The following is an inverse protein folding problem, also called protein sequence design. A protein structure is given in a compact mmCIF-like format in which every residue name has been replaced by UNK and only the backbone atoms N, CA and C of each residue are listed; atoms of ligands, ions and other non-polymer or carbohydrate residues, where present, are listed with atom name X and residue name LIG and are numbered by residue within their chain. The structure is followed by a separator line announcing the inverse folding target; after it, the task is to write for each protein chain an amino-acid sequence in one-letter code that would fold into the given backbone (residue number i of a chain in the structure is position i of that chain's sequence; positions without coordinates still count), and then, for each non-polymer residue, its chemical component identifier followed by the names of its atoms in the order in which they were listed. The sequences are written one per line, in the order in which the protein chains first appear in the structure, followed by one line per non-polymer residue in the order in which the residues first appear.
data_IF_978223530769
#
_entry.id   IF_978223530769
#
_cell.length_a   1.000
_cell.length_b   1.000
_cell.length_c   1.000
_cell.angle_alpha   90.00
_cell.angle_beta   90.00
_cell.angle_gamma   90.00
#
_symmetry.space_group_name_H-M   'P 1'
#
loop_
_entity.id
_entity.type
_entity.pdbx_description
1 polymer ?
#
# COMPACT_ATOMS: atom_id res chain seq x y z
N UNK A 1 17.76 -21.92 2.18
CA UNK A 1 17.91 -20.66 2.88
C UNK A 1 17.83 -20.86 4.19
N UNK A 2 16.71 -21.77 4.77
CA UNK A 2 16.05 -22.39 6.21
C UNK A 2 17.13 -23.03 6.74
N UNK A 3 17.95 -23.72 6.14
CA UNK A 3 19.02 -23.98 6.06
C UNK A 3 20.50 -22.81 6.86
N UNK A 4 20.18 -21.88 6.63
CA UNK A 4 21.17 -20.40 7.14
C UNK A 4 20.43 -19.52 8.17
N UNK A 5 19.59 -20.27 8.87
CA UNK A 5 18.56 -19.57 9.52
C UNK A 5 18.36 -20.26 11.15
N UNK A 6 19.12 -19.66 12.14
CA UNK A 6 18.38 -20.09 13.44
C UNK A 6 17.73 -19.05 14.21
N UNK A 7 16.21 -18.81 14.45
CA UNK A 7 15.92 -18.62 15.83
C UNK A 7 16.37 -18.85 16.77
N UNK A 8 16.97 -17.93 17.66
CA UNK A 8 17.41 -18.41 19.12
C UNK A 8 15.95 -17.60 20.01
N UNK A 9 15.50 -16.60 19.73
CA UNK A 9 14.11 -16.18 20.39
C UNK A 9 13.73 -14.95 20.01
N UNK A 10 12.31 -14.83 19.97
CA UNK A 10 11.49 -13.55 19.41
C UNK A 10 11.15 -13.42 20.81
N UNK A 11 11.01 -11.61 20.89
CA UNK A 11 10.71 -11.27 21.61
C UNK A 11 9.25 -9.88 21.39
N UNK A 12 7.90 -9.94 21.65
CA UNK A 12 6.67 -9.07 21.06
C UNK A 12 6.87 -7.75 22.14
N UNK A 13 7.58 -6.97 20.94
CA UNK A 13 7.42 -5.32 21.76
C UNK A 13 6.50 -4.44 21.70
N UNK A 14 5.54 -4.67 20.62
CA UNK A 14 4.21 -4.13 20.95
C UNK A 14 3.20 -5.20 20.37
N UNK A 15 2.06 -4.90 20.51
CA UNK A 15 0.84 -5.62 20.05
C UNK A 15 -0.58 -4.97 20.93
N UNK A 16 -0.48 -4.25 19.48
CA UNK A 16 -1.55 -3.16 19.56
C UNK A 16 -2.56 -3.27 18.19
N UNK A 17 -2.82 -1.69 17.51
CA UNK A 17 -3.28 -1.89 15.80
C UNK A 17 -2.36 -2.97 15.17
N UNK A 18 -0.67 -3.47 15.22
CA UNK A 18 0.34 -4.30 14.24
C UNK A 18 1.07 -4.31 15.26
N UNK A 19 2.02 -5.26 15.11
CA UNK A 19 3.05 -6.36 15.76
C UNK A 19 4.45 -5.73 15.19
N UNK A 20 4.66 -5.44 16.47
CA UNK A 20 6.00 -5.54 16.50
C UNK A 20 6.78 -6.69 17.46
N UNK A 21 7.86 -6.92 16.37
CA UNK A 21 8.68 -8.37 16.98
C UNK A 21 10.21 -7.93 17.14
N UNK A 22 10.89 -8.01 18.75
CA UNK A 22 12.96 -8.40 17.94
C UNK A 22 12.68 -9.98 17.95
N UNK A 23 13.90 -10.44 17.05
CA UNK A 23 13.97 -11.45 16.57
C UNK A 23 15.64 -11.46 16.62
N UNK A 24 15.90 -12.49 17.43
CA UNK A 24 17.78 -12.64 17.62
C UNK A 24 17.97 -14.13 16.93
N UNK A 25 18.66 -13.85 15.51
CA UNK A 25 18.97 -15.12 15.29
C UNK A 25 19.95 -15.47 14.77
N UNK A 26 20.59 -17.00 14.67
CA UNK A 26 22.02 -16.94 13.98
C UNK A 26 21.85 -16.63 12.16
N UNK A 27 22.57 -16.27 11.22
CA UNK A 27 22.72 -16.07 10.09
C UNK A 27 24.02 -16.69 9.59
N UNK A 28 23.97 -17.81 8.99
CA UNK A 28 25.19 -18.38 7.76
C UNK A 28 25.57 -17.07 6.79
N UNK A 29 26.44 -16.66 7.04
CA UNK A 29 26.81 -15.96 5.99
C UNK A 29 27.69 -16.54 4.64
N UNK A 30 27.75 -16.00 3.82
CA UNK A 30 28.27 -16.72 2.31
C UNK A 30 29.63 -17.18 2.57
N UNK A 31 30.29 -16.86 3.53
CA UNK A 31 31.35 -17.19 3.48
C UNK A 31 31.69 -18.34 4.52
N UNK A 32 30.23 -19.29 4.56
CA UNK A 32 30.08 -19.74 6.04
C UNK A 32 29.87 -19.81 7.13
N UNK A 33 30.70 -18.69 7.77
CA UNK A 33 30.82 -18.66 8.72
C UNK A 33 28.77 -17.87 9.25
N UNK A 34 29.05 -18.44 11.07
CA UNK A 34 27.45 -18.01 12.06
C UNK A 34 27.90 -16.71 12.14
N UNK A 35 27.10 -15.81 11.90
CA UNK A 35 26.79 -14.42 12.85
C UNK A 35 25.29 -14.43 13.92
N UNK A 36 25.33 -14.10 15.02
CA UNK A 36 23.95 -13.41 15.67
C UNK A 36 23.49 -11.92 15.36
N UNK A 37 22.59 -11.93 15.10
CA UNK A 37 22.21 -10.87 14.47
C UNK A 37 20.52 -10.37 15.53
N UNK A 38 20.39 -8.91 15.61
CA UNK A 38 19.05 -8.65 16.19
C UNK A 38 18.50 -8.09 14.90
N UNK A 39 16.87 -8.57 14.75
CA UNK A 39 16.35 -7.27 13.86
C UNK A 39 14.75 -7.21 14.61
N UNK A 40 14.54 -6.31 14.14
CA UNK A 40 12.76 -6.08 14.35
C UNK A 40 12.28 -5.71 12.95
N UNK A 41 10.69 -6.57 13.18
CA UNK A 41 9.88 -6.40 11.79
C UNK A 41 8.50 -6.25 12.89
N UNK A 42 7.96 -5.14 12.07
CA UNK A 42 6.70 -4.42 12.13
C UNK A 42 5.92 -5.19 11.24
N UNK A 43 4.75 -5.63 11.74
CA UNK A 43 3.84 -6.51 11.09
C UNK A 43 2.40 -6.27 10.82
N UNK A 44 2.18 -5.49 9.87
CA UNK A 44 0.99 -4.33 9.40
C UNK A 44 -0.23 -5.34 8.62
N UNK A 45 0.01 -6.31 7.90
CA UNK A 45 -0.82 -7.38 7.46
C UNK A 45 -0.11 -6.66 6.01
N UNK A 46 -0.93 -7.41 4.34
CA UNK A 46 -0.46 -7.74 3.15
C UNK A 46 -1.37 -6.32 3.07
N UNK A 47 -0.93 -5.49 1.28
CA UNK A 47 -2.32 -4.85 1.15
C UNK A 47 -2.69 -4.60 -0.10
N UNK A 48 -3.55 -4.59 -0.91
CA UNK A 48 -3.77 -4.05 -2.51
C UNK A 48 -3.87 -2.39 -3.26
N UNK A 49 -3.11 -2.48 -4.15
CA UNK A 49 -3.71 -1.09 -4.69
C UNK A 49 -3.97 -1.43 -5.75
N UNK A 50 -4.68 -0.18 -6.48
CA UNK A 50 -5.16 -0.31 -7.28
C UNK A 50 -5.42 1.34 -8.30
N UNK A 51 -4.66 1.27 -9.95
CA UNK A 51 -4.54 2.63 -10.38
C UNK A 51 -5.68 2.39 -11.57
N UNK A 52 -6.77 3.13 -11.69
CA UNK A 52 -8.04 2.84 -12.33
C UNK A 52 -7.38 4.32 -13.74
N UNK A 53 -7.45 3.40 -15.12
CA UNK A 53 -7.07 4.84 -16.13
C UNK A 53 -8.29 4.08 -17.22
N UNK A 54 -8.78 5.46 -17.94
CA UNK A 54 -9.58 5.57 -19.18
C UNK A 54 -8.54 6.18 -20.27
N UNK A 55 -8.29 5.41 -21.36
CA UNK A 55 -7.51 5.37 -22.46
C UNK A 55 -7.99 6.18 -23.39
N UNK A 56 -9.49 6.85 -23.54
CA UNK A 56 -9.69 7.26 -24.18
C UNK A 56 -9.41 8.97 -23.81
N UNK A 57 -9.72 9.38 -22.62
CA UNK A 57 -9.53 10.54 -22.13
C UNK A 57 -8.27 11.01 -21.46
N UNK A 58 -7.38 9.84 -21.27
CA UNK A 58 -5.84 9.80 -20.75
C UNK A 58 -6.04 10.42 -19.21
N UNK A 59 -7.29 10.06 -18.58
CA UNK A 59 -6.90 10.54 -17.26
C UNK A 59 -6.57 9.10 -16.25
N UNK A 60 -6.31 9.26 -15.09
CA UNK A 60 -6.28 7.80 -14.14
C UNK A 60 -7.15 8.57 -12.82
N UNK A 61 -7.53 7.73 -11.94
CA UNK A 61 -8.11 8.12 -10.90
C UNK A 61 -6.88 7.55 -9.66
N UNK A 62 -7.08 8.86 -8.59
CA UNK A 62 -6.41 8.70 -7.48
C UNK A 62 -6.94 9.81 -6.40
N UNK A 63 -6.21 8.83 -5.29
CA UNK A 63 -7.29 9.88 -3.88
C UNK A 63 -5.59 10.62 -3.41
N UNK A 64 -6.32 11.77 -2.63
CA UNK A 64 -5.76 12.62 -1.65
C UNK A 64 -6.38 12.35 -0.24
N UNK A 65 -5.02 12.36 1.10
CA UNK A 65 -5.91 11.71 2.18
C UNK A 65 -4.46 12.20 3.02
N UNK A 66 -5.01 12.68 4.29
CA UNK A 66 -3.99 12.85 5.56
C UNK A 66 -2.67 11.52 5.75
N UNK A 67 -2.31 11.63 6.02
CA UNK A 67 -1.33 10.67 6.67
C UNK A 67 -0.28 11.25 7.26
N UNK A 68 -0.44 10.68 8.85
CA UNK A 68 -0.38 10.87 10.19
C UNK A 68 1.26 10.65 10.11
N UNK A 69 1.76 9.45 9.60
CA UNK A 69 3.29 9.06 9.88
C UNK A 69 4.04 10.19 8.13
N UNK A 70 3.51 10.59 7.27
CA UNK A 70 4.32 11.51 6.56
C UNK A 70 4.31 13.16 7.56
N UNK A 71 3.10 13.25 7.85
CA UNK A 71 3.35 14.47 8.85
C UNK A 71 4.17 14.77 9.94
N UNK A 72 4.63 13.29 10.63
CA UNK A 72 5.34 13.70 11.81
C UNK A 72 6.83 13.83 11.38
N UNK A 73 7.40 13.53 9.90
CA UNK A 73 8.16 13.33 9.48
C UNK A 73 8.39 14.78 8.39
N UNK A 74 7.49 15.72 8.37
CA UNK A 74 7.77 17.23 8.12
C UNK A 74 6.83 17.50 6.74
N UNK A 75 6.21 16.35 6.14
CA UNK A 75 5.08 16.85 5.02
C UNK A 75 4.55 17.19 5.33
N UNK A 76 3.51 18.50 5.25
CA UNK A 76 2.23 19.41 5.47
C UNK A 76 1.21 19.20 4.90
N UNK A 77 1.31 18.57 3.76
CA UNK A 77 0.09 18.19 3.19
C UNK A 77 -0.60 16.90 2.96
N UNK A 78 -1.91 16.77 2.37
CA UNK A 78 -2.18 15.43 2.10
C UNK A 78 -1.39 15.12 1.08
N UNK A 79 -1.59 13.62 1.04
CA UNK A 79 -0.87 12.47 0.20
C UNK A 79 -1.45 12.34 -1.20
N UNK A 80 -0.89 12.83 -2.25
CA UNK A 80 -1.81 11.89 -3.76
C UNK A 80 -1.42 10.79 -3.62
N UNK A 81 -2.23 9.81 -3.79
CA UNK A 81 -2.13 8.33 -4.07
C UNK A 81 -3.17 7.43 -4.80
N UNK A 82 -2.25 6.12 -5.20
CA UNK A 82 -3.17 5.19 -5.63
C UNK A 82 -3.90 4.79 -4.30
N UNK A 83 -5.53 4.00 -5.20
CA UNK A 83 -6.76 3.70 -4.23
C UNK A 83 -5.83 2.61 -3.70
N UNK A 84 -5.77 2.38 -2.61
CA UNK A 84 -5.37 0.59 -1.33
C UNK A 84 -5.99 0.88 -0.51
N UNK A 85 -6.06 -0.36 0.32
CA UNK A 85 -6.59 -0.94 1.59
C UNK A 85 -6.01 -2.42 1.77
N UNK A 86 -5.92 -2.72 3.24
CA UNK A 86 -5.49 -3.64 3.70
C UNK A 86 -6.32 -5.47 3.29
N UNK A 87 -5.47 -5.83 3.64
CA UNK A 87 -6.65 -7.49 2.52
C UNK A 87 -7.46 -7.88 3.92
N UNK A 88 -7.28 -7.82 4.71
CA UNK A 88 -7.26 -8.25 6.65
C UNK A 88 -8.01 -9.89 5.73
N UNK A 89 -9.67 -10.28 5.85
CA UNK A 89 -10.01 -11.35 5.65
C UNK A 89 -10.27 -11.84 3.97
N UNK A 90 -9.66 -10.92 3.20
CA UNK A 90 -10.17 -10.82 1.84
C UNK A 90 -8.87 -11.11 0.87
N UNK A 91 -9.45 -11.69 -0.21
CA UNK A 91 -8.12 -12.07 -0.88
C UNK A 91 -7.60 -10.67 -2.29
N UNK A 92 -6.01 -10.26 -2.20
CA UNK A 92 -6.05 -9.21 -2.99
C UNK A 92 -7.03 -8.60 -3.60
N UNK A 93 -7.82 -9.18 -4.82
CA UNK A 93 -8.37 -9.12 -6.03
C UNK A 93 -9.98 -8.82 -5.62
N UNK A 94 -10.19 -9.53 -4.31
CA UNK A 94 -11.40 -8.98 -3.54
C UNK A 94 -11.56 -7.87 -2.96
N UNK A 95 -10.43 -7.28 -2.07
CA UNK A 95 -10.42 -6.26 -1.56
C UNK A 95 -10.12 -5.27 -2.36
N UNK A 96 -9.53 -4.93 -3.21
CA UNK A 96 -9.28 -4.08 -4.28
C UNK A 96 -10.49 -3.53 -4.99
N UNK A 97 -11.18 -4.50 -5.00
CA UNK A 97 -12.67 -4.16 -5.62
C UNK A 97 -13.36 -3.75 -4.92
N UNK A 98 -13.42 -3.80 -3.19
CA UNK A 98 -14.26 -3.08 -2.40
C UNK A 98 -13.50 -1.84 -1.89
N UNK A 99 -12.45 -1.60 -2.06
CA UNK A 99 -11.88 -0.47 -1.98
C UNK A 99 -12.17 0.78 -3.13
N UNK A 100 -11.88 0.30 -4.26
CA UNK A 100 -12.65 0.64 -5.46
C UNK A 100 -13.83 1.89 -5.34
N UNK A 101 -14.71 0.73 -4.58
CA UNK A 101 -16.06 1.03 -4.48
C UNK A 101 -16.18 2.32 -3.08
N UNK A 102 -15.68 2.16 -2.19
CA UNK A 102 -15.65 3.03 -1.01
C UNK A 102 -14.63 4.38 -1.20
N UNK A 103 -13.97 4.28 -1.76
CA UNK A 103 -12.76 5.36 -1.77
C UNK A 103 -12.63 6.13 -2.93
N UNK A 104 -12.93 5.53 -3.94
CA UNK A 104 -13.12 6.00 -5.65
C UNK A 104 -14.53 6.60 -5.46
N UNK A 105 -15.35 5.43 -5.65
CA UNK A 105 -16.81 5.29 -5.62
C UNK A 105 -17.03 4.79 -7.09
N UNK A 106 -16.25 3.97 -7.78
CA UNK A 106 -16.17 3.33 -9.05
C UNK A 106 -16.48 1.61 -8.71
N UNK A 107 -17.46 0.99 -9.76
CA UNK A 107 -17.65 -0.07 -9.80
C UNK A 107 -16.55 -0.68 -10.93
N UNK A 108 -15.63 -1.05 -10.38
CA UNK A 108 -14.32 -1.54 -11.39
C UNK A 108 -14.72 -3.07 -11.83
N UNK A 109 -14.88 -3.67 -13.21
CA UNK A 109 -15.18 -4.45 -13.65
C UNK A 109 -13.81 -5.87 -14.27
N UNK A 110 -13.23 -5.22 -14.95
CA UNK A 110 -11.92 -5.90 -15.48
C UNK A 110 -10.63 -5.43 -14.57
N UNK A 111 -10.20 -6.19 -13.60
CA UNK A 111 -8.71 -5.82 -12.77
C UNK A 111 -7.65 -6.72 -13.19
N UNK A 112 -6.52 -5.98 -13.85
CA UNK A 112 -5.95 -6.86 -14.25
C UNK A 112 -4.23 -6.76 -13.01
N UNK A 113 -4.20 -7.93 -12.30
CA UNK A 113 -2.73 -7.87 -11.47
C UNK A 113 -1.88 -7.79 -12.20
N UNK A 114 -1.00 -6.95 -12.12
CA UNK A 114 0.59 -6.40 -12.49
C UNK A 114 1.73 -7.45 -11.57
N UNK A 115 1.96 -6.89 -10.08
CA UNK A 115 3.11 -7.44 -9.18
C UNK A 115 2.86 -7.23 -8.21
N UNK A 116 4.22 -7.89 -6.96
CA UNK A 116 3.83 -7.73 -5.48
C UNK A 116 4.72 -7.61 -4.75
N UNK A 117 5.11 -6.27 -4.61
CA UNK A 117 6.63 -6.09 -4.58
C UNK A 117 6.26 -5.98 -2.45
N UNK A 118 7.73 -6.11 -2.08
CA UNK A 118 8.02 -5.58 -0.67
C UNK A 118 8.23 -4.10 -0.40
N UNK A 119 7.23 -3.36 0.03
CA UNK A 119 7.36 -1.62 0.56
C UNK A 119 8.76 -1.27 1.13
N UNK A 120 8.80 -1.96 2.34
CA UNK A 120 10.12 -1.52 2.76
C UNK A 120 10.74 -3.09 3.62
N UNK A 121 11.55 -3.72 3.01
CA UNK A 121 11.91 -5.27 3.07
C UNK A 121 12.55 -5.61 4.78
N UNK A 122 13.39 -4.18 5.23
CA UNK A 122 14.22 -4.21 6.26
C UNK A 122 13.86 -4.23 6.92
N UNK A 123 12.55 -3.76 7.54
CA UNK A 123 12.27 -3.57 9.16
C UNK A 123 10.45 -4.08 8.68
N UNK A 124 9.90 -3.89 7.88
CA UNK A 124 7.97 -3.84 7.58
C UNK A 124 8.04 -5.52 6.65
N UNK A 125 6.72 -6.03 6.94
CA UNK A 125 6.97 -7.28 6.21
C UNK A 125 5.33 -7.20 5.20
N UNK A 126 5.06 -5.82 5.12
CA UNK A 126 4.10 -5.49 4.03
C UNK A 126 4.32 -5.74 2.60
N UNK A 127 3.65 -6.58 1.88
CA UNK A 127 3.45 -6.71 0.34
C UNK A 127 2.51 -5.94 -0.18
N UNK A 128 2.66 -5.24 -1.01
CA UNK A 128 1.36 -4.96 -1.33
C UNK A 128 1.50 -5.02 -3.05
N UNK A 129 -0.04 -6.14 -3.34
CA UNK A 129 -0.34 -6.33 -4.75
C UNK A 129 -1.10 -5.39 -5.66
N UNK A 130 -0.64 -5.20 -6.29
CA UNK A 130 -0.72 -4.20 -7.45
C UNK A 130 -1.39 -4.81 -8.69
N UNK A 131 -2.23 -3.79 -9.25
CA UNK A 131 -3.87 -3.90 -10.11
C UNK A 131 -3.81 -2.89 -11.00
N UNK A 132 -4.25 -3.22 -12.28
CA UNK A 132 -4.79 -1.87 -12.94
C UNK A 132 -6.06 -2.75 -13.13
N UNK A 133 -7.52 -1.31 -13.61
CA UNK A 133 -8.47 -1.37 -14.23
C UNK A 133 -8.77 -0.38 -15.14
N UNK A 134 -9.14 -0.50 -16.57
CA UNK A 134 -10.29 0.59 -17.08
C UNK A 134 -11.24 0.92 -16.29
N UNK A 135 -11.38 2.01 -16.49
CA UNK A 135 -12.56 2.74 -15.90
C UNK A 135 -13.57 3.98 -17.02
N UNK A 136 -14.89 4.03 -16.75
CA UNK A 136 -15.20 4.44 -17.80
C UNK A 136 -16.44 5.72 -16.64
N UNK A 137 -16.79 7.21 -17.22
CA UNK A 137 -17.42 7.87 -16.03
C UNK A 137 -18.99 6.88 -15.86
N UNK A 138 -19.58 6.14 -16.43
CA UNK A 138 -20.19 4.87 -16.34
C UNK A 138 -20.63 4.30 -15.12
N UNK A 139 -19.04 4.02 -14.87
CA UNK A 139 -18.60 2.87 -14.14
C UNK A 139 -18.57 3.72 -12.71
N UNK A 140 -18.87 4.95 -12.05
CA UNK A 140 -19.44 5.88 -11.26
C UNK A 140 -20.10 5.48 -10.33
N UNK A 141 -20.95 4.90 -8.91
CA UNK A 141 -21.74 4.72 -8.33
C UNK A 141 -21.84 5.44 -7.19
N UNK A 142 -21.18 6.10 -6.75
CA UNK A 142 -21.46 7.29 -5.80
C UNK A 142 -19.72 8.21 -5.58
N UNK A 143 -20.06 9.05 -4.86
CA UNK A 143 -19.11 10.32 -4.73
C UNK A 143 -17.73 9.86 -4.05
N UNK A 144 -16.94 8.45 -3.91
CA UNK A 144 -16.45 8.02 -3.26
C UNK A 144 -16.70 8.54 -2.18
N UNK A 145 -14.56 8.69 -1.39
CA UNK A 145 -14.85 9.45 0.01
C UNK A 145 -14.05 8.44 1.34
N UNK A 146 -14.43 7.45 1.04
CA UNK A 146 -14.00 6.22 2.09
C UNK A 146 -15.19 6.34 2.71
N UNK A 147 -14.77 5.34 4.06
CA UNK A 147 -15.85 5.25 4.97
C UNK A 147 -15.70 6.31 6.46
N UNK A 148 -16.56 7.23 6.48
CA UNK A 148 -16.66 8.34 7.69
C UNK A 148 -16.51 7.83 8.96
N UNK A 149 -17.46 6.38 9.20
CA UNK A 149 -17.26 5.77 10.45
C UNK A 149 -16.11 4.92 10.99
N UNK A 150 -15.25 5.25 10.24
CA UNK A 150 -13.33 4.07 10.25
C UNK A 150 -12.85 5.54 10.10
N UNK A 151 -13.01 7.07 10.10
CA UNK A 151 -12.31 8.16 10.56
C UNK A 151 -11.44 8.87 9.09
N UNK A 152 -12.15 8.03 7.65
CA UNK A 152 -12.01 8.59 6.26
C UNK A 152 -12.22 9.66 6.45
N UNK A 153 -11.50 10.54 5.45
CA UNK A 153 -11.49 11.75 4.59
C UNK A 153 -10.62 12.00 3.71
N UNK A 154 -11.15 11.21 2.40
CA UNK A 154 -10.46 10.80 1.32
C UNK A 154 -11.36 11.64 0.41
N UNK A 155 -10.38 12.74 -0.65
CA UNK A 155 -10.74 12.98 -1.93
C UNK A 155 -10.57 12.66 -3.02
N UNK A 156 -11.41 12.29 -3.68
CA UNK A 156 -10.81 11.16 -5.15
C UNK A 156 -10.58 12.57 -6.31
N UNK A 157 -9.60 12.24 -6.92
CA UNK A 157 -8.82 12.97 -7.92
C UNK A 157 -9.04 12.53 -9.55
N UNK A 158 -9.56 12.77 -9.97
CA UNK A 158 -9.55 12.47 -11.66
C UNK A 158 -8.81 13.30 -12.16
N UNK A 159 -7.23 12.89 -12.61
CA UNK A 159 -6.11 13.61 -13.18
C UNK A 159 -5.82 12.98 -14.14
N UNK A 160 -5.31 13.92 -15.07
CA UNK A 160 -4.74 14.02 -16.64
C UNK A 160 -3.42 12.87 -16.40
N UNK A 161 -3.67 11.83 -17.11
CA UNK A 161 -2.07 11.11 -16.84
C UNK A 161 -0.90 12.12 -16.59
N UNK A 162 -0.41 12.71 -17.57
CA UNK A 162 0.41 13.82 -18.21
C UNK A 162 0.39 14.42 -17.02
N UNK A 163 -0.16 15.20 -16.34
CA UNK A 163 -0.29 15.95 -14.97
C UNK A 163 0.36 14.67 -13.86
N UNK A 164 -0.28 13.77 -14.00
CA UNK A 164 0.24 12.76 -12.46
C UNK A 164 1.62 12.68 -12.95
N UNK A 165 1.99 11.95 -14.13
CA UNK A 165 3.53 12.17 -14.41
C UNK A 165 4.43 13.07 -14.11
N UNK A 166 4.16 14.64 -14.38
CA UNK A 166 4.22 15.64 -13.86
C UNK A 166 4.74 16.14 -12.25
N UNK A 167 3.54 15.26 -11.64
CA UNK A 167 3.35 15.19 -10.62
C UNK A 167 4.46 14.43 -9.85
N UNK A 168 4.92 13.30 -10.13
CA UNK A 168 5.56 12.52 -9.71
C UNK A 168 7.41 12.99 -9.84
N UNK A 169 7.46 13.76 -11.26
CA UNK A 169 8.63 14.28 -11.59
C UNK A 169 9.13 15.46 -10.88
N UNK A 170 8.08 16.84 -10.40
CA UNK A 170 8.38 17.92 -9.32
C UNK A 170 7.78 17.23 -7.68
N UNK A 171 7.36 16.55 -7.48
CA UNK A 171 7.50 16.13 -6.02
C UNK A 171 6.12 16.63 -5.53
N UNK A 172 5.11 16.60 -6.41
CA UNK A 172 3.64 16.33 -5.35
C UNK A 172 2.95 15.35 -5.30
N UNK A 173 3.32 14.12 -6.41
CA UNK A 173 3.34 13.14 -5.96
C UNK A 173 4.50 12.40 -5.16
N UNK A 174 4.64 11.78 -4.21
CA UNK A 174 5.57 11.51 -3.39
C UNK A 174 5.27 10.36 -2.41
N UNK A 175 4.32 9.44 -2.76
CA UNK A 175 4.11 8.33 -2.15
C UNK A 175 4.53 7.18 -3.26
N UNK A 176 4.90 5.94 -2.22
CA UNK A 176 5.84 4.76 -3.82
C UNK A 176 4.80 4.12 -4.58
N UNK A 177 3.45 3.67 -4.06
CA UNK A 177 2.96 2.90 -5.37
C UNK A 177 2.09 3.98 -6.03
#
# INVERSE_FOLDING_TARGET
MEDRIRIRSEEVLSDDWAVLKKTVLDYRRRDGKWETQIRQTYDRGDGAVILPYDPERSTVLLVRQFRYAAYVTGHREPLIEACAGLLDEHDPETCIRKEAEEELGYHLKDVDRLFSPFMSPGSVTERLWFFVARYSPTDRISDGGGAPEEGEDIEVLEMPLDEALAGIADGRIIDAK
#
